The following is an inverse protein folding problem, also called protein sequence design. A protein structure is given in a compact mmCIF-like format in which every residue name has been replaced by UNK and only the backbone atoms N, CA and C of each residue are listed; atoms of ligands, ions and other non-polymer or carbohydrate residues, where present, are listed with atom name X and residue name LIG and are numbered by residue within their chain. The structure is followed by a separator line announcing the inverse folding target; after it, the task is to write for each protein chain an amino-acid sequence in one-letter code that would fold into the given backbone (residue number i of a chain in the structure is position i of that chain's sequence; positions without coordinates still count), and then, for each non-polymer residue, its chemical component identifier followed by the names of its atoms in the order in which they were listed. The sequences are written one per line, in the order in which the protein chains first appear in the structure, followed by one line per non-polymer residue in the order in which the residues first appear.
data_IF_577450458283
#
_entry.id   IF_577450458283
#
_cell.length_a   1.000
_cell.length_b   1.000
_cell.length_c   1.000
_cell.angle_alpha   90.00
_cell.angle_beta   90.00
_cell.angle_gamma   90.00
#
_symmetry.space_group_name_H-M   'P 1'
#
loop_
_entity.id
_entity.type
_entity.pdbx_description
1 polymer ?
#
# COMPACT_ATOMS: atom_id res chain seq x y z
N UNK A 1 -2.47 18.91 20.87
CA UNK A 1 -2.71 19.77 19.16
C UNK A 1 -1.46 18.90 18.40
N UNK A 2 -0.48 17.61 18.75
CA UNK A 2 0.69 17.06 17.71
C UNK A 2 -0.22 15.82 17.08
N UNK A 3 -1.37 15.28 17.67
CA UNK A 3 -1.62 14.02 17.45
C UNK A 3 -2.53 14.10 15.85
N UNK A 4 -3.18 15.02 16.04
CA UNK A 4 -3.76 15.40 14.57
C UNK A 4 -2.33 15.72 13.28
N UNK A 5 -1.67 15.96 14.06
CA UNK A 5 -0.53 16.43 12.99
C UNK A 5 0.39 14.84 12.30
N UNK A 6 0.40 13.89 13.54
CA UNK A 6 1.16 12.44 12.84
C UNK A 6 0.39 11.73 12.42
N UNK A 7 -0.65 11.87 12.97
CA UNK A 7 -2.17 11.14 12.02
C UNK A 7 -2.09 11.73 10.26
N UNK A 8 -2.18 12.88 10.14
CA UNK A 8 -1.82 13.23 8.76
C UNK A 8 -0.63 12.66 8.18
N UNK A 9 0.57 13.12 8.57
CA UNK A 9 2.12 12.88 8.40
C UNK A 9 2.17 11.22 8.02
N UNK A 10 1.50 10.31 8.94
CA UNK A 10 1.44 8.77 8.68
C UNK A 10 0.48 8.33 7.44
N UNK A 11 -0.51 9.02 7.33
CA UNK A 11 -1.46 8.74 5.85
C UNK A 11 -0.85 9.51 4.50
N UNK A 12 0.04 10.28 4.88
CA UNK A 12 0.76 10.58 3.47
C UNK A 12 2.25 9.85 3.34
N UNK A 13 2.64 9.40 4.51
CA UNK A 13 3.79 8.54 4.25
C UNK A 13 3.28 6.98 3.65
N UNK A 14 1.52 6.24 3.80
CA UNK A 14 1.71 5.06 3.50
C UNK A 14 1.40 5.41 2.74
N UNK A 15 0.47 6.52 1.63
CA UNK A 15 0.73 6.68 0.50
C UNK A 15 1.73 6.93 -0.62
N UNK A 16 2.91 7.44 0.00
CA UNK A 16 4.26 7.78 -1.03
C UNK A 16 4.86 6.38 -1.46
N UNK A 17 4.26 5.35 0.08
CA UNK A 17 5.11 4.11 0.17
C UNK A 17 4.54 3.20 -1.09
N UNK A 18 3.42 3.63 -1.52
CA UNK A 18 2.85 2.80 -1.78
C UNK A 18 2.79 2.57 -3.25
N UNK A 19 3.04 4.40 -3.95
CA UNK A 19 3.33 4.73 -5.55
C UNK A 19 4.72 4.61 -5.57
N UNK A 20 5.77 3.97 -4.52
CA UNK A 20 7.40 3.74 -4.65
C UNK A 20 7.36 2.85 -5.22
N UNK A 21 6.29 1.08 -4.39
CA UNK A 21 6.58 0.21 -4.74
C UNK A 21 6.08 -0.15 -6.54
N UNK A 22 4.69 0.79 -6.69
CA UNK A 22 4.19 0.92 -8.01
C UNK A 22 5.42 1.38 -9.02
N UNK A 23 6.02 2.16 -8.63
CA UNK A 23 7.15 2.65 -9.91
C UNK A 23 7.98 1.86 -10.27
N UNK A 24 8.90 1.48 -9.03
CA UNK A 24 9.83 0.17 -8.74
C UNK A 24 9.24 -0.69 -9.83
N UNK A 25 8.75 -1.07 -9.64
CA UNK A 25 7.81 -2.32 -9.94
C UNK A 25 7.81 -2.11 -11.85
N UNK A 26 7.01 -1.31 -12.02
CA UNK A 26 6.72 -0.66 -13.64
C UNK A 26 8.65 -0.49 -13.79
N UNK A 27 9.38 0.29 -13.49
CA UNK A 27 10.76 0.14 -13.95
C UNK A 27 11.49 -1.05 -14.14
N UNK A 28 11.11 -1.64 -13.33
CA UNK A 28 12.42 -2.91 -12.81
C UNK A 28 11.56 -4.07 -14.00
N UNK A 29 9.91 -3.99 -14.80
CA UNK A 29 9.54 -4.98 -15.94
C UNK A 29 9.87 -4.75 -16.73
N UNK A 30 9.93 -2.95 -16.97
CA UNK A 30 9.99 -2.59 -18.07
C UNK A 30 11.82 -2.71 -18.67
N UNK A 31 12.80 -2.75 -17.39
CA UNK A 31 14.12 -3.06 -18.01
C UNK A 31 14.18 -4.56 -19.16
N UNK A 32 13.42 -5.44 -17.94
CA UNK A 32 13.26 -6.81 -18.13
C UNK A 32 12.98 -7.08 -19.73
N UNK A 33 11.52 -6.50 -20.07
CA UNK A 33 11.19 -6.51 -21.42
C UNK A 33 12.29 -6.31 -22.71
N UNK A 34 12.66 -4.84 -21.91
CA UNK A 34 14.15 -4.54 -22.81
C UNK A 34 14.88 -5.62 -22.85
N UNK A 35 15.67 -5.52 -22.24
CA UNK A 35 16.88 -6.73 -22.35
C UNK A 35 15.93 -8.45 -22.89
N UNK A 36 15.22 -8.25 -22.76
CA UNK A 36 14.27 -9.86 -23.45
C UNK A 36 14.35 -9.40 -25.05
N UNK A 37 13.63 -8.26 -25.15
CA UNK A 37 13.58 -8.02 -26.86
C UNK A 37 15.03 -7.79 -27.00
N UNK A 38 15.84 -7.35 -26.84
CA UNK A 38 17.44 -6.75 -27.17
C UNK A 38 18.71 -7.82 -27.39
N UNK A 39 18.09 -9.14 -26.81
CA UNK A 39 18.53 -10.41 -26.23
C UNK A 39 18.35 -11.15 -27.43
N UNK A 40 17.28 -11.62 -27.99
CA UNK A 40 17.04 -12.19 -29.15
C UNK A 40 15.33 -13.12 -29.35
N UNK A 41 14.89 -12.66 -27.90
CA UNK A 41 13.52 -12.51 -27.91
C UNK A 41 12.89 -14.20 -28.37
N UNK A 42 13.57 -15.61 -28.36
CA UNK A 42 12.76 -16.71 -27.98
C UNK A 42 11.93 -17.07 -26.95
N UNK A 43 12.08 -18.07 -25.73
CA UNK A 43 10.81 -17.60 -24.89
C UNK A 43 10.66 -16.67 -23.88
N UNK A 44 9.52 -15.65 -23.93
CA UNK A 44 9.12 -14.85 -22.83
C UNK A 44 9.63 -15.09 -21.50
N UNK A 45 10.61 -15.27 -20.97
CA UNK A 45 10.85 -15.65 -19.93
C UNK A 45 10.85 -14.13 -18.44
N UNK A 46 10.26 -13.05 -19.35
CA UNK A 46 9.84 -12.03 -18.19
C UNK A 46 8.27 -12.05 -17.65
N UNK A 47 7.90 -13.48 -18.39
CA UNK A 47 6.98 -13.61 -17.45
C UNK A 47 6.67 -14.05 -16.46
N UNK A 48 7.28 -14.71 -15.79
CA UNK A 48 8.18 -15.33 -14.53
C UNK A 48 8.09 -14.11 -13.40
N UNK A 49 8.66 -13.18 -13.15
CA UNK A 49 8.58 -12.31 -12.66
C UNK A 49 7.54 -11.20 -12.51
N UNK A 50 6.48 -10.72 -13.99
CA UNK A 50 6.04 -10.29 -14.04
C UNK A 50 4.49 -10.94 -13.49
N UNK A 51 4.57 -11.91 -12.93
CA UNK A 51 3.17 -12.57 -12.88
C UNK A 51 3.72 -13.34 -11.06
N UNK A 52 4.88 -13.10 -10.25
CA UNK A 52 5.46 -13.31 -9.28
C UNK A 52 4.64 -12.20 -8.20
N UNK A 53 5.72 -10.87 -9.27
CA UNK A 53 5.13 -9.63 -8.65
C UNK A 53 4.02 -9.08 -8.86
N UNK A 54 2.90 -9.83 -9.96
CA UNK A 54 1.33 -8.82 -10.12
C UNK A 54 0.50 -9.52 -9.20
N UNK A 55 0.85 -11.34 -9.07
CA UNK A 55 -0.13 -11.69 -7.79
C UNK A 55 -0.42 -11.02 -6.91
N UNK A 56 1.10 -10.54 -5.76
CA UNK A 56 1.18 -9.93 -4.62
C UNK A 56 0.44 -8.54 -4.75
N UNK A 57 0.75 -7.76 -6.28
CA UNK A 57 -0.11 -6.02 -6.20
C UNK A 57 -1.36 -6.57 -6.35
N UNK A 58 -2.09 -7.19 -6.83
CA UNK A 58 -3.04 -7.86 -7.22
C UNK A 58 -3.78 -8.17 -6.03
N UNK A 59 -3.38 -8.97 -5.28
CA UNK A 59 -3.88 -9.28 -3.94
C UNK A 59 -4.11 -8.11 -2.61
N UNK A 60 -2.90 -7.31 -3.16
CA UNK A 60 -2.77 -6.21 -2.48
C UNK A 60 -3.93 -5.42 -2.58
N UNK A 61 -4.13 -4.98 -4.16
CA UNK A 61 -5.20 -4.25 -4.44
C UNK A 61 -6.24 -4.71 -3.92
N UNK A 62 -6.86 -6.24 -4.18
CA UNK A 62 -8.00 -6.67 -3.91
C UNK A 62 -8.30 -5.93 -2.40
N UNK A 63 -7.00 -6.49 -1.65
CA UNK A 63 -7.02 -5.75 0.26
C UNK A 63 -7.48 -4.32 0.13
N UNK A 64 -7.16 -3.65 -0.40
CA UNK A 64 -7.35 -2.10 -0.48
C UNK A 64 -8.84 -1.68 -0.94
N UNK A 65 -8.92 -2.52 -2.06
CA UNK A 65 -10.36 -2.09 -2.91
C UNK A 65 -12.54 -3.24 -2.24
N UNK A 66 -11.04 -4.10 -2.16
CA UNK A 66 -12.73 -5.65 -1.56
C UNK A 66 -12.08 -5.80 0.10
N UNK A 67 -11.44 -5.73 0.57
CA UNK A 67 -11.14 -5.83 1.84
C UNK A 67 -12.23 -5.48 2.80
N UNK A 68 -12.20 -5.62 4.19
CA UNK A 68 -12.88 -5.40 5.39
C UNK A 68 -12.29 -3.39 5.09
N UNK A 69 -13.21 -2.41 4.90
CA UNK A 69 -12.64 -1.13 5.24
C UNK A 69 -11.78 -0.97 6.04
N UNK A 70 -10.59 -0.43 6.19
CA UNK A 70 -9.59 -0.48 7.23
C UNK A 70 -10.77 0.27 8.10
N UNK A 71 -11.09 0.30 9.57
CA UNK A 71 -11.71 1.05 10.22
C UNK A 71 -11.04 2.75 10.21
N UNK A 72 -11.99 3.69 9.55
CA UNK A 72 -12.24 4.86 9.20
C UNK A 72 -11.35 5.36 10.55
N UNK A 73 -10.53 6.22 10.22
CA UNK A 73 -9.39 7.00 11.37
C UNK A 73 -10.28 7.84 12.10
N UNK A 74 -11.64 8.48 11.48
CA UNK A 74 -12.39 8.97 12.27
C UNK A 74 -13.33 8.32 13.15
N UNK A 75 -13.36 6.96 13.31
CA UNK A 75 -13.55 5.50 13.98
C UNK A 75 -12.96 5.47 14.95
N UNK A 76 -11.64 5.29 14.58
CA UNK A 76 -10.53 5.33 15.73
C UNK A 76 -10.78 6.33 16.70
N UNK A 77 -10.38 7.31 16.21
CA UNK A 77 -10.64 8.58 17.08
C UNK A 77 -11.68 8.94 18.00
N UNK A 78 -12.97 8.49 17.16
CA UNK A 78 -14.22 9.20 18.05
C UNK A 78 -13.42 7.64 19.18
N UNK A 79 -13.25 6.33 19.16
CA UNK A 79 -13.82 5.39 20.07
C UNK A 79 -11.74 5.77 21.05
N UNK A 80 -11.39 6.40 20.48
CA UNK A 80 -9.97 7.41 21.38
C UNK A 80 -10.88 7.74 22.50
N UNK A 81 -11.66 8.97 21.78
CA UNK A 81 -12.06 10.04 22.26
C UNK A 81 -13.20 9.86 23.23
N UNK A 82 -14.04 8.57 22.99
CA UNK A 82 -14.62 7.77 23.99
C UNK A 82 -14.47 7.16 24.99
N UNK A 83 -13.35 6.16 24.90
CA UNK A 83 -12.38 5.91 25.96
C UNK A 83 -11.79 6.28 26.99
N UNK A 84 -11.34 7.86 26.94
CA UNK A 84 -10.77 9.05 27.19
C UNK A 84 -11.99 9.76 28.10
N UNK A 85 -12.70 9.24 27.26
CA UNK A 85 -14.13 10.24 28.28
C UNK A 85 -14.57 9.42 29.35
N UNK A 86 -14.65 8.06 29.52
CA UNK A 86 -14.84 7.02 30.03
C UNK A 86 -13.89 6.95 31.25
N UNK A 87 -12.50 6.75 31.14
CA UNK A 87 -11.47 7.22 31.57
C UNK A 87 -11.59 7.83 32.43
N UNK A 88 -12.05 8.98 32.40
CA UNK A 88 -11.87 10.43 33.18
C UNK A 88 -13.41 10.62 34.25
N UNK A 89 -14.20 9.86 33.78
CA UNK A 89 -15.30 9.79 34.60
C UNK A 89 -15.36 8.55 35.87
N UNK A 90 -14.19 8.14 35.75
CA UNK A 90 -13.81 6.87 37.02
C UNK A 90 -12.78 7.29 38.19
N UNK A 91 -12.75 8.67 37.97
CA UNK A 91 -11.40 9.56 38.36
C UNK A 91 -12.28 10.40 39.17
#
# INVERSE_FOLDING_TARGET
MDERRQAAIKQLNEKRNFKGHLTTFAVINTMLIVIWALTGAGYFWPVWPIAGWGIGLALHAYGVYFGPKPLSESEIQAEMDRDARRSSRHI
#
